data_IF_661294923005
#
_entry.id   IF_661294923005
#
_cell.length_a   1.000
_cell.length_b   1.000
_cell.length_c   1.000
_cell.angle_alpha   90.00
_cell.angle_beta   90.00
_cell.angle_gamma   90.00
#
_symmetry.space_group_name_H-M   'P 1'
#
loop_
_entity.id
_entity.type
_entity.pdbx_description
1 polymer ?
#
# COMPACT_ATOMS: atom_id res chain seq x y z
N UNK A 1 11.76 21.29 -2.24
CA UNK A 1 11.14 22.72 -3.39
C UNK A 1 10.01 23.55 -1.96
N UNK A 2 9.43 24.62 -2.02
CA UNK A 2 8.29 25.05 -1.15
C UNK A 2 7.14 24.48 -1.55
N UNK A 3 5.97 23.80 -0.56
CA UNK A 3 4.54 23.67 -0.96
C UNK A 3 3.90 24.44 -1.58
N UNK A 4 2.99 23.90 -2.75
CA UNK A 4 2.42 24.93 -2.84
C UNK A 4 1.46 25.78 -2.36
N UNK A 5 1.22 27.25 -2.35
CA UNK A 5 0.34 27.79 -1.50
C UNK A 5 -0.55 27.67 -1.14
N UNK A 6 -0.97 27.32 -2.72
CA UNK A 6 -2.27 26.72 -2.62
C UNK A 6 -2.61 25.41 -1.45
N UNK A 7 -2.13 24.07 -1.67
CA UNK A 7 -1.77 23.07 -0.68
C UNK A 7 -1.67 23.56 0.79
N UNK A 8 -1.05 24.46 0.50
CA UNK A 8 -0.91 24.64 2.53
C UNK A 8 -2.18 25.68 2.76
N UNK A 9 -2.79 26.37 2.18
CA UNK A 9 -3.86 26.75 2.51
C UNK A 9 -4.67 25.77 2.49
N UNK A 10 -5.07 24.91 1.91
CA UNK A 10 -5.90 23.58 2.02
C UNK A 10 -5.84 22.93 3.34
N UNK A 11 -4.34 22.73 3.40
CA UNK A 11 -4.04 21.84 4.66
C UNK A 11 -4.39 22.75 5.95
N UNK A 12 -4.46 24.12 6.05
CA UNK A 12 -4.12 24.98 7.52
C UNK A 12 -5.64 25.68 7.56
N UNK A 13 -6.52 25.54 6.41
CA UNK A 13 -8.05 26.15 6.78
C UNK A 13 -8.90 25.21 6.03
N UNK A 14 -9.30 24.38 5.62
CA UNK A 14 -10.27 24.02 5.05
C UNK A 14 -10.49 22.75 6.31
N UNK A 15 -11.81 22.30 6.51
CA UNK A 15 -12.20 20.88 7.21
C UNK A 15 -11.16 19.49 6.63
N UNK A 16 -11.12 19.24 8.13
CA UNK A 16 -9.94 17.89 7.99
C UNK A 16 -10.36 16.78 7.01
N UNK A 17 -11.50 16.70 6.49
CA UNK A 17 -11.77 15.87 5.54
C UNK A 17 -11.38 16.30 3.67
N UNK A 18 -11.43 17.29 3.78
CA UNK A 18 -11.03 17.86 2.56
C UNK A 18 -9.64 18.41 2.65
N UNK A 19 -8.57 18.42 4.15
CA UNK A 19 -7.47 18.50 4.03
C UNK A 19 -6.51 17.43 3.87
N UNK A 20 -7.10 16.06 4.66
CA UNK A 20 -6.59 14.88 4.15
C UNK A 20 -6.85 14.36 3.07
N UNK A 21 -7.58 14.86 2.07
CA UNK A 21 -8.17 14.57 0.62
C UNK A 21 -7.11 15.28 -0.33
N UNK A 22 -6.98 16.55 -0.02
CA UNK A 22 -5.40 17.05 -0.57
C UNK A 22 -4.61 16.71 -0.67
N UNK A 23 -3.70 15.87 1.03
CA UNK A 23 -3.03 15.75 0.96
C UNK A 23 -2.71 14.29 0.56
N UNK A 24 -3.84 13.36 0.56
CA UNK A 24 -3.56 12.45 -0.39
C UNK A 24 -3.34 12.43 -2.01
N UNK A 25 -4.05 13.08 -2.35
CA UNK A 25 -4.21 12.87 -3.70
C UNK A 25 -2.34 13.87 -4.62
N UNK A 26 -2.30 15.11 -3.70
CA UNK A 26 -1.06 15.17 -3.30
C UNK A 26 0.48 14.47 -3.66
N UNK A 27 0.27 13.51 -2.60
CA UNK A 27 0.98 12.19 -2.06
C UNK A 27 1.27 11.18 -3.02
N UNK A 28 -0.44 10.92 -3.91
CA UNK A 28 -0.55 10.39 -5.07
C UNK A 28 0.19 10.69 -5.87
N UNK A 29 -0.01 12.19 -6.40
CA UNK A 29 0.30 12.70 -7.57
C UNK A 29 1.97 12.69 -7.62
N UNK A 30 2.55 12.89 -6.68
CA UNK A 30 4.02 13.14 -6.46
C UNK A 30 4.60 11.62 -6.82
N UNK A 31 4.24 10.35 -6.45
CA UNK A 31 4.55 9.27 -6.76
C UNK A 31 4.37 8.58 -7.87
N UNK A 32 2.98 8.55 -8.17
CA UNK A 32 2.62 7.93 -9.68
C UNK A 32 2.90 8.59 -10.92
N UNK A 33 3.49 9.83 -10.67
CA UNK A 33 4.02 10.12 -12.04
C UNK A 33 5.11 9.87 -13.17
N UNK A 34 4.99 9.95 -14.28
CA UNK A 34 5.86 9.14 -14.66
C UNK A 34 7.14 8.85 -14.69
N UNK A 35 7.98 7.99 -14.25
CA UNK A 35 9.43 7.69 -14.15
C UNK A 35 10.56 7.82 -14.87
N UNK A 36 11.52 8.91 -15.24
CA UNK A 36 12.79 8.83 -16.49
C UNK A 36 12.96 7.50 -16.80
N UNK A 37 13.41 7.33 -17.86
CA UNK A 37 14.24 5.99 -18.70
C UNK A 37 15.32 5.96 -17.55
N UNK A 38 15.98 6.95 -17.39
CA UNK A 38 17.42 7.44 -16.66
C UNK A 38 17.31 7.61 -15.42
N UNK A 39 17.80 6.84 -14.66
CA UNK A 39 17.66 7.31 -12.94
C UNK A 39 17.03 7.46 -12.12
N UNK A 40 15.74 6.45 -12.14
CA UNK A 40 14.50 6.66 -11.97
C UNK A 40 14.58 6.55 -10.23
N UNK A 41 15.92 5.58 -9.71
CA UNK A 41 15.78 5.91 -8.02
C UNK A 41 16.91 7.17 -8.10
N UNK A 42 16.99 8.09 -8.62
CA UNK A 42 17.18 9.22 -8.17
C UNK A 42 15.94 10.37 -8.41
N UNK A 43 15.44 10.10 -9.31
CA UNK A 43 13.81 10.76 -9.30
C UNK A 43 12.91 10.20 -8.13
N UNK A 44 13.17 8.95 -7.81
CA UNK A 44 12.24 8.51 -6.51
C UNK A 44 12.66 9.51 -5.31
N UNK A 45 14.18 9.51 -5.23
CA UNK A 45 14.47 9.56 -4.09
C UNK A 45 14.22 11.65 -3.66
N UNK A 46 14.36 12.08 -5.02
CA UNK A 46 13.91 13.03 -5.03
C UNK A 46 12.62 13.76 -5.17
N UNK A 47 11.26 12.70 -5.26
CA UNK A 47 9.96 12.70 -4.92
C UNK A 47 10.35 12.88 -3.46
N UNK A 48 10.77 11.68 -3.07
CA UNK A 48 10.51 12.12 -1.36
C UNK A 48 10.50 13.22 -0.31
N UNK A 49 12.20 13.63 -0.86
CA UNK A 49 12.31 14.96 -0.44
C UNK A 49 11.59 15.91 -0.54
N UNK A 50 11.01 15.75 -2.09
CA UNK A 50 9.36 17.07 -2.19
C UNK A 50 8.94 16.90 -0.96
N UNK A 51 8.62 15.84 -0.17
CA UNK A 51 7.80 15.66 0.32
C UNK A 51 7.76 16.26 2.19
N UNK A 52 9.03 16.53 2.27
CA UNK A 52 9.76 16.87 3.57
C UNK A 52 8.85 18.03 3.90
N UNK A 53 8.96 18.92 3.22
CA UNK A 53 8.09 20.25 3.65
C UNK A 53 7.21 20.10 4.38
N UNK A 54 6.07 19.25 3.57
CA UNK A 54 4.69 18.96 3.85
C UNK A 54 4.65 18.10 5.32
N UNK A 55 5.51 16.95 5.30
CA UNK A 55 6.22 15.84 6.66
C UNK A 55 5.76 16.76 7.68
N UNK A 56 6.46 18.07 7.79
CA UNK A 56 7.09 19.40 8.47
C UNK A 56 5.66 19.79 9.10
N UNK A 57 5.18 20.41 7.78
CA UNK A 57 3.64 21.25 8.30
C UNK A 57 2.91 20.04 9.33
N UNK A 58 2.57 18.86 8.49
CA UNK A 58 2.11 18.27 9.50
C UNK A 58 2.01 17.90 10.57
N UNK A 59 3.54 17.43 10.66
CA UNK A 59 3.93 17.13 11.97
C UNK A 59 4.26 18.12 13.43
N UNK A 60 4.48 19.06 12.29
CA UNK A 60 4.60 20.06 13.63
C UNK A 60 3.33 21.28 14.28
N UNK A 61 2.94 21.20 12.97
CA UNK A 61 1.50 22.26 13.56
C UNK A 61 0.16 21.70 13.28
N UNK A 62 0.08 20.55 12.42
CA UNK A 62 -1.76 20.20 12.30
C UNK A 62 -2.09 19.21 13.36
N UNK A 63 -2.31 19.46 14.80
CA UNK A 63 -2.40 18.82 15.44
C UNK A 63 -4.06 18.07 15.30
N UNK A 64 -4.83 18.98 15.23
CA UNK A 64 -6.26 18.86 15.07
C UNK A 64 -6.53 18.13 13.72
N UNK A 65 -5.84 17.96 12.63
CA UNK A 65 -5.78 17.99 11.70
C UNK A 65 -5.57 15.76 12.02
N UNK A 66 -4.47 15.32 12.63
CA UNK A 66 -4.46 14.43 13.05
C UNK A 66 -5.34 13.97 13.81
N UNK A 67 -5.93 14.42 14.81
CA UNK A 67 -6.91 14.20 16.05
C UNK A 67 -8.21 13.97 15.22
N UNK A 68 -8.62 13.93 13.61
CA UNK A 68 -9.23 13.87 12.87
C UNK A 68 -8.92 12.84 11.80
N UNK A 69 -8.02 12.33 11.98
CA UNK A 69 -7.39 11.24 10.71
C UNK A 69 -8.30 10.34 10.54
N UNK A 70 -8.94 9.78 11.82
CA UNK A 70 -9.17 8.21 11.41
C UNK A 70 -10.76 8.43 11.63
N UNK A 71 -11.62 9.27 11.22
CA UNK A 71 -12.82 10.12 10.60
C UNK A 71 -13.12 10.52 9.61
N UNK A 72 -11.97 10.50 8.82
CA UNK A 72 -12.17 11.74 7.95
C UNK A 72 -11.04 11.10 6.57
N UNK A 73 -10.31 9.98 6.88
CA UNK A 73 -9.41 9.29 5.75
C UNK A 73 -10.13 7.98 5.60
N UNK A 74 -10.21 8.10 4.43
CA UNK A 74 -11.11 6.34 4.53
C UNK A 74 -9.89 5.53 4.24
N UNK A 75 -10.33 4.13 5.31
CA UNK A 75 -9.66 3.66 5.66
C UNK A 75 -9.14 2.37 4.29
N UNK A 76 -8.18 1.85 3.96
CA UNK A 76 -7.90 0.66 3.31
C UNK A 76 -8.62 -0.69 3.49
N UNK A 77 -8.22 -0.96 4.45
CA UNK A 77 -9.72 -2.40 4.95
C UNK A 77 -10.60 -1.69 4.06
N UNK A 78 -11.27 -0.67 4.54
CA UNK A 78 -12.83 0.01 4.01
C UNK A 78 -12.75 -0.68 2.13
N UNK A 79 -11.86 -0.08 1.50
CA UNK A 79 -12.01 -0.42 0.67
C UNK A 79 -11.76 -1.73 0.02
N UNK A 80 -11.09 -2.51 0.48
CA UNK A 80 -10.55 -3.52 0.07
C UNK A 80 -12.36 -4.63 0.58
N UNK A 81 -12.99 -4.44 1.56
CA UNK A 81 -13.96 -5.35 1.96
C UNK A 81 -14.98 -4.35 0.79
N UNK A 82 -15.12 -3.18 0.44
CA UNK A 82 -16.28 -3.07 -0.53
C UNK A 82 -15.96 -3.16 -2.08
N UNK A 83 -14.91 -3.34 -2.37
CA UNK A 83 -14.53 -4.24 -3.62
C UNK A 83 -14.91 -5.34 -3.52
N UNK A 84 -14.63 -6.28 -2.42
CA UNK A 84 -15.04 -7.57 -2.15
C UNK A 84 -16.39 -7.84 -2.27
N UNK A 85 -17.46 -7.33 -1.44
CA UNK A 85 -18.75 -7.42 -1.36
C UNK A 85 -19.43 -6.88 -2.91
N UNK A 86 -18.73 -5.31 -3.55
CA UNK A 86 -19.42 -5.00 -4.52
C UNK A 86 -19.29 -5.63 -6.22
N UNK A 87 -17.98 -6.76 -6.25
CA UNK A 87 -17.60 -7.46 -7.13
C UNK A 87 -18.18 -8.27 -7.71
N UNK A 88 -18.70 -8.59 -8.78
CA UNK A 88 -19.52 -10.14 -8.87
C UNK A 88 -18.40 -10.97 -10.16
N UNK A 89 -18.21 -12.10 -9.80
CA UNK A 89 -17.63 -13.00 -10.72
C UNK A 89 -16.01 -13.33 -10.13
N UNK A 90 -15.24 -13.80 -10.58
CA UNK A 90 -13.79 -13.84 -10.49
C UNK A 90 -13.61 -12.78 -9.87
N UNK A 91 -12.74 -12.89 -8.84
CA UNK A 91 -12.21 -11.82 -7.82
C UNK A 91 -10.73 -12.09 -7.02
N UNK A 92 -9.65 -11.82 -6.95
CA UNK A 92 -8.88 -11.26 -6.35
C UNK A 92 -8.01 -10.62 -5.70
N UNK A 93 -7.82 -10.46 -4.56
CA UNK A 93 -7.08 -9.37 -3.63
C UNK A 93 -5.52 -10.22 -3.29
N UNK A 94 -4.73 -9.07 -4.10
CA UNK A 94 -3.11 -9.10 -3.59
C UNK A 94 -2.59 -8.24 -1.88
N UNK A 95 -2.18 -8.64 -1.42
CA UNK A 95 -1.94 -7.52 -0.41
C UNK A 95 -0.28 -8.04 -0.31
N UNK A 96 0.59 -7.04 -0.29
CA UNK A 96 1.61 -6.81 -0.26
C UNK A 96 1.82 -6.44 0.87
N UNK A 97 2.16 -6.72 2.38
CA UNK A 97 2.72 -6.37 3.42
C UNK A 97 3.94 -5.70 3.17
N UNK A 98 3.65 -4.23 4.05
CA UNK A 98 4.70 -3.17 3.85
C UNK A 98 5.30 -2.40 2.34
N UNK A 99 4.52 -2.52 1.22
CA UNK A 99 5.11 -1.87 0.01
C UNK A 99 4.76 -0.55 0.12
N UNK A 100 5.65 0.28 0.02
CA UNK A 100 5.50 1.22 -0.07
C UNK A 100 5.20 2.32 -1.43
N UNK A 101 4.56 3.32 -1.29
CA UNK A 101 3.80 3.99 -2.52
C UNK A 101 5.20 4.87 -3.79
N UNK A 102 6.34 4.39 -3.03
CA UNK A 102 7.57 4.74 -4.08
C UNK A 102 7.61 3.42 -4.87
N UNK A 103 6.92 2.29 -4.80
CA UNK A 103 7.17 1.22 -5.65
C UNK A 103 5.88 1.39 -6.73
N UNK A 104 5.20 1.92 -6.71
CA UNK A 104 3.70 1.95 -7.17
C UNK A 104 3.60 2.43 -9.12
N UNK A 105 4.33 3.46 -9.19
CA UNK A 105 4.88 3.52 -11.14
C UNK A 105 5.28 2.23 -11.56
N UNK A 106 6.37 1.06 -10.85
CA UNK A 106 6.85 -0.26 -11.29
C UNK A 106 5.46 -1.29 -11.34
N UNK A 107 4.89 -1.03 -10.28
CA UNK A 107 3.66 -1.89 -10.47
C UNK A 107 2.75 -1.82 -11.66
N UNK A 108 2.57 -0.83 -11.67
CA UNK A 108 1.17 -0.01 -12.92
C UNK A 108 2.00 -0.87 -14.17
N UNK A 109 3.34 0.00 -14.08
CA UNK A 109 4.04 0.04 -15.54
C UNK A 109 3.81 -1.83 -15.73
N UNK A 110 4.36 -2.57 -15.12
CA UNK A 110 4.19 -3.98 -15.10
C UNK A 110 3.13 -4.83 -15.71
N UNK A 111 2.29 -4.22 -14.54
CA UNK A 111 0.67 -4.85 -15.20
C UNK A 111 0.42 -4.42 -16.65
N UNK A 112 0.76 -2.96 -16.60
CA UNK A 112 0.25 -2.77 -17.90
C UNK A 112 0.85 -3.55 -19.44
N UNK A 113 2.07 -3.20 -19.06
CA UNK A 113 3.23 -4.24 -20.06
C UNK A 113 2.39 -5.74 -20.45
N UNK A 114 2.15 -6.02 -19.43
CA UNK A 114 1.72 -7.41 -19.10
C UNK A 114 -0.17 -7.70 -19.64
N UNK A 115 -0.85 -6.59 -19.95
CA UNK A 115 -1.50 -6.58 -20.58
C UNK A 115 -3.10 -6.32 -19.72
N UNK A 116 -2.79 -6.25 -18.39
CA UNK A 116 -3.69 -5.95 -17.68
C UNK A 116 -4.15 -4.36 -17.68
N UNK A 117 -5.63 -4.44 -17.62
CA UNK A 117 -6.21 -2.96 -17.70
C UNK A 117 -6.23 -2.52 -16.09
N UNK A 118 -5.45 -0.88 -15.85
CA UNK A 118 -5.70 -0.25 -14.79
C UNK A 118 -7.12 0.40 -14.49
N UNK A 119 -8.23 -0.09 -13.60
CA UNK A 119 -9.30 0.74 -13.36
C UNK A 119 -9.27 1.56 -12.76
N UNK A 120 -8.97 1.74 -11.42
CA UNK A 120 -8.91 2.64 -10.81
C UNK A 120 -7.35 2.18 -9.88
N UNK A 121 -6.88 3.56 -9.10
CA UNK A 121 -5.47 3.60 -8.35
C UNK A 121 -5.81 4.48 -7.37
N UNK A 122 -5.46 4.69 -5.99
CA UNK A 122 -4.83 5.70 -4.90
C UNK A 122 -4.67 5.59 -3.77
N UNK A 123 -4.18 6.49 -2.89
CA UNK A 123 -4.28 6.51 -1.55
C UNK A 123 -5.24 6.20 -0.88
N UNK A 124 -5.34 5.52 0.33
CA UNK A 124 -5.84 5.07 1.32
C UNK A 124 -5.18 5.30 2.64
N UNK A 125 -5.84 5.97 4.23
CA UNK A 125 -5.60 5.84 5.22
C UNK A 125 -5.07 4.47 5.66
N UNK A 126 -4.04 4.36 6.46
CA UNK A 126 -4.06 3.24 7.14
C UNK A 126 -4.86 3.11 8.52
N UNK A 127 -5.07 1.77 9.26
CA UNK A 127 -5.71 1.49 10.63
C UNK A 127 -4.52 1.96 11.52
N UNK A 128 -4.86 2.93 12.42
CA UNK A 128 -3.70 3.02 13.69
C UNK A 128 -4.21 1.88 15.24
N UNK A 129 -2.98 1.83 15.65
CA UNK A 129 -1.63 1.85 14.92
C UNK A 129 -1.26 1.88 13.47
N UNK A 130 -0.47 1.71 12.74
CA UNK A 130 0.15 1.47 11.29
C UNK A 130 1.01 0.02 10.83
N UNK A 131 0.23 -1.05 12.14
CA UNK A 131 0.92 -1.90 11.97
C UNK A 131 0.14 -3.28 11.08
N UNK A 132 0.79 -4.03 10.68
CA UNK A 132 0.29 -5.45 10.09
C UNK A 132 -1.19 -6.21 10.76
N UNK A 133 -1.05 -6.35 11.67
CA UNK A 133 -2.52 -6.63 13.15
C UNK A 133 -3.47 -5.69 13.31
N UNK A 134 -3.84 -4.81 13.42
CA UNK A 134 -4.61 -3.70 13.16
C UNK A 134 -5.45 -3.69 11.56
N UNK A 135 -4.89 -3.75 10.61
CA UNK A 135 -5.25 -3.57 9.52
C UNK A 135 -5.55 -5.51 9.08
N UNK A 136 -5.36 -6.51 9.82
CA UNK A 136 -6.02 -7.20 9.40
C UNK A 136 -6.90 -8.04 10.12
N UNK A 137 -7.09 -6.97 11.50
CA UNK A 137 -8.85 -6.91 12.59
C UNK A 137 -9.43 -6.53 12.15
N UNK A 138 -9.25 -5.34 10.82
CA UNK A 138 -10.01 -4.49 10.43
C UNK A 138 -11.27 -5.18 8.91
N UNK A 139 -9.90 -6.30 8.43
CA UNK A 139 -10.50 -6.98 7.78
C UNK A 139 -11.83 -8.54 8.40
N UNK A 140 -11.52 -8.47 9.68
CA UNK A 140 -11.92 -9.47 10.34
C UNK A 140 -11.04 -10.86 10.81
N UNK A 141 -9.80 -10.48 10.78
CA UNK A 141 -8.74 -11.40 11.05
C UNK A 141 -7.73 -11.00 12.65
N UNK A 142 -7.94 -12.49 13.25
CA UNK A 142 -7.02 -12.19 14.21
C UNK A 142 -5.65 -11.67 13.70
N UNK A 143 -4.91 -11.70 13.37
CA UNK A 143 -3.63 -11.76 12.69
C UNK A 143 -3.62 -12.36 11.20
N UNK A 144 -2.50 -11.66 10.28
CA UNK A 144 -1.96 -12.22 9.02
C UNK A 144 -1.86 -14.14 9.29
N UNK A 145 -1.17 -14.32 10.02
CA UNK A 145 -1.40 -16.15 9.89
C UNK A 145 -2.92 -16.13 10.07
N UNK A 146 -3.92 -16.07 10.44
CA UNK A 146 -5.08 -16.23 10.57
C UNK A 146 -5.82 -16.70 9.13
N UNK A 147 -5.35 -16.45 8.37
CA UNK A 147 -5.62 -16.29 6.81
C UNK A 147 -5.70 -17.75 6.11
N UNK A 148 -4.65 -18.87 6.81
CA UNK A 148 -4.58 -20.12 6.25
C UNK A 148 -5.68 -21.33 6.11
N UNK A 149 -6.62 -20.53 7.00
CA UNK A 149 -8.30 -21.30 7.15
C UNK A 149 -8.85 -21.10 6.06
N UNK A 150 -8.38 -20.96 4.47
CA UNK A 150 -9.35 -20.93 3.54
C UNK A 150 -10.58 -20.39 3.51
N UNK A 151 -10.93 -19.30 4.44
CA UNK A 151 -12.30 -18.87 4.19
C UNK A 151 -13.64 -19.58 4.68
N UNK A 152 -13.52 -20.64 4.71
CA UNK A 152 -14.76 -21.31 5.42
C UNK A 152 -14.97 -21.39 6.66
N UNK A 153 -15.95 -21.43 6.74
CA UNK A 153 -16.44 -21.03 8.33
C UNK A 153 -15.49 -19.90 8.99
N UNK A 154 -14.85 -18.70 8.57
CA UNK A 154 -14.59 -17.67 9.19
C UNK A 154 -15.43 -16.77 9.08
N UNK A 155 -15.35 -15.91 10.48
CA UNK A 155 -15.69 -15.13 10.67
C UNK A 155 -15.50 -13.66 10.11
N UNK A 156 -14.73 -13.85 9.03
CA UNK A 156 -13.97 -12.71 8.33
C UNK A 156 -14.65 -12.25 6.86
N UNK A 157 -14.55 -10.50 6.82
CA UNK A 157 -15.83 -9.42 6.26
C UNK A 157 -15.32 -10.08 4.94
N UNK A 158 -14.39 -10.77 4.01
CA UNK A 158 -13.75 -11.73 2.74
C UNK A 158 -14.84 -12.48 2.94
N UNK A 159 -15.79 -12.80 3.10
CA UNK A 159 -16.72 -13.88 2.60
C UNK A 159 -16.46 -15.03 1.67
N UNK A 160 -16.19 -16.17 1.53
CA UNK A 160 -16.42 -17.08 0.23
C UNK A 160 -15.04 -17.03 -0.17
N UNK A 161 -14.33 -15.88 0.25
CA UNK A 161 -12.57 -16.20 -0.62
C UNK A 161 -11.98 -17.96 0.15
N UNK A 162 -11.26 -17.90 -0.70
CA UNK A 162 -9.93 -18.65 -0.84
C UNK A 162 -8.68 -17.97 -0.45
N UNK A 163 -7.91 -18.03 0.94
CA UNK A 163 -7.54 -17.55 1.86
C UNK A 163 -5.71 -18.00 2.19
N UNK A 164 -4.86 -17.35 1.24
CA UNK A 164 -3.41 -17.44 1.25
C UNK A 164 -2.97 -16.78 2.34
N UNK A 165 -1.58 -16.89 3.35
CA UNK A 165 -0.58 -16.07 4.04
C UNK A 165 0.59 -16.78 3.14
N UNK A 166 1.72 -16.06 2.43
CA UNK A 166 2.55 -16.96 2.06
C UNK A 166 3.76 -15.76 2.34
N UNK A 167 4.81 -16.56 2.44
CA UNK A 167 6.19 -16.05 2.45
C UNK A 167 7.61 -16.70 1.76
N UNK A 168 6.72 -17.42 1.05
CA UNK A 168 7.90 -18.28 0.21
C UNK A 168 8.23 -17.90 -1.25
N UNK A 169 9.18 -17.74 -2.02
CA UNK A 169 9.55 -16.90 -3.20
C UNK A 169 8.17 -16.87 -3.71
N UNK A 170 8.04 -15.50 -5.16
CA UNK A 170 6.62 -15.71 -5.83
C UNK A 170 6.38 -16.69 -6.69
N UNK A 171 7.39 -17.22 -7.07
CA UNK A 171 7.26 -18.55 -7.74
C UNK A 171 6.76 -19.60 -7.48
N UNK A 172 7.37 -20.16 -6.15
CA UNK A 172 6.70 -20.83 -4.81
C UNK A 172 5.04 -20.71 -4.70
N UNK A 173 4.78 -19.60 -4.51
CA UNK A 173 3.85 -18.63 -3.91
C UNK A 173 1.97 -19.12 -5.16
N UNK A 174 2.87 -18.91 -6.23
CA UNK A 174 1.98 -18.67 -7.25
C UNK A 174 1.27 -20.51 -7.30
N UNK A 175 1.93 -21.25 -6.92
CA UNK A 175 1.10 -22.78 -6.76
C UNK A 175 0.69 -22.75 -5.94
N UNK A 176 0.14 -22.01 -5.02
CA UNK A 176 -0.78 -21.98 -3.75
C UNK A 176 -1.58 -21.96 -4.10
N UNK A 177 -1.78 -20.71 -5.55
CA UNK A 177 -3.47 -20.23 -5.94
C UNK A 177 -3.43 -21.34 -7.40
N UNK A 178 -5.06 -22.03 -7.18
CA UNK A 178 -5.02 -22.83 -8.12
C UNK A 178 -6.53 -22.00 -8.72
N UNK A 179 -7.39 -22.79 -9.02
CA UNK A 179 -8.83 -22.41 -9.68
C UNK A 179 -9.91 -21.65 -9.42
N UNK A 180 -9.43 -21.20 -8.07
CA UNK A 180 -10.82 -20.74 -7.10
C UNK A 180 -10.83 -19.40 -7.40
N UNK A 181 -12.49 -19.31 -8.06
CA UNK A 181 -12.82 -18.00 -8.70
C UNK A 181 -12.69 -16.61 -7.37
N UNK A 182 -12.51 -16.97 -5.92
CA UNK A 182 -12.81 -15.54 -5.19
C UNK A 182 -11.29 -16.24 -4.30
N UNK A 183 -9.66 -15.09 -4.70
CA UNK A 183 -8.78 -15.67 -3.74
C UNK A 183 -8.33 -13.92 -3.23
N UNK A 184 -7.48 -14.31 -1.86
CA UNK A 184 -7.10 -13.67 -1.28
C UNK A 184 -5.89 -13.97 -0.89
N UNK A 185 -5.12 -13.32 -1.41
CA UNK A 185 -3.58 -14.21 -1.28
C UNK A 185 -2.67 -12.48 -0.57
N UNK A 186 -2.05 -12.71 0.77
CA UNK A 186 -1.28 -12.17 1.56
C UNK A 186 0.21 -12.68 1.20
N UNK A 187 1.26 -11.92 0.88
CA UNK A 187 2.38 -11.84 0.91
C UNK A 187 3.07 -11.25 1.98
N UNK A 188 4.23 -11.19 2.37
CA UNK A 188 4.71 -10.87 3.44
C UNK A 188 6.09 -9.87 2.85
N UNK A 189 6.74 -9.81 1.67
CA UNK A 189 7.65 -9.37 1.17
C UNK A 189 6.46 -7.54 0.57
N UNK A 190 7.41 -7.08 1.11
CA UNK A 190 8.72 -6.81 1.34
C UNK A 190 8.73 -6.58 2.80
N UNK A 191 7.73 -6.44 3.58
CA UNK A 191 8.11 -6.18 4.99
C UNK A 191 9.08 -7.24 5.70
N UNK A 192 8.66 -8.20 5.55
CA UNK A 192 9.42 -9.50 6.19
C UNK A 192 11.30 -9.52 5.56
N UNK A 193 11.28 -9.26 4.60
CA UNK A 193 12.19 -8.40 4.44
C UNK A 193 13.18 -7.46 4.93
N UNK A 194 12.66 -6.44 4.71
CA UNK A 194 13.21 -4.99 5.73
C UNK A 194 13.74 -5.55 7.00
N UNK A 195 12.46 -6.14 7.96
CA UNK A 195 12.88 -7.05 9.04
C UNK A 195 13.87 -7.76 8.85
N UNK A 196 13.96 -8.93 8.27
CA UNK A 196 15.64 -9.70 7.77
C UNK A 196 16.97 -8.61 7.64
N UNK A 197 16.61 -7.56 6.77
CA UNK A 197 17.96 -6.92 6.35
C UNK A 197 17.94 -5.64 7.58
N UNK A 198 17.21 -5.45 8.63
CA UNK A 198 17.43 -4.22 9.45
C UNK A 198 18.60 -4.68 10.71
N UNK A 199 19.42 -5.69 10.52
CA UNK A 199 19.84 -6.66 11.31
C UNK A 199 21.22 -5.33 11.31
N UNK A 200 22.13 -5.47 12.58
CA UNK A 200 23.23 -4.43 12.88
C UNK A 200 24.05 -4.46 11.64
N UNK A 201 24.54 -3.20 11.03
CA UNK A 201 25.27 -2.87 9.61
C UNK A 201 24.88 -3.17 8.31
N UNK A 202 23.20 -2.97 8.31
CA UNK A 202 22.90 -2.80 6.71
C UNK A 202 22.27 -1.68 6.87
N UNK A 203 22.60 -0.77 5.53
CA UNK A 203 22.18 0.68 5.32
C UNK A 203 20.85 0.65 4.55
N UNK A 204 19.53 1.53 5.06
CA UNK A 204 18.69 1.61 4.41
C UNK A 204 19.23 1.78 2.98
N UNK A 205 20.23 2.12 2.52
CA UNK A 205 19.86 2.27 0.88
C UNK A 205 20.63 0.63 -0.05
N UNK A 206 20.94 -0.37 0.97
CA UNK A 206 21.06 -1.53 -0.18
C UNK A 206 19.61 -1.98 0.25
N UNK A 207 19.17 -1.95 1.75
CA UNK A 207 17.27 -2.31 1.65
C UNK A 207 16.60 -1.89 0.50
N UNK A 208 16.90 -0.46 0.25
CA UNK A 208 16.04 0.19 -1.30
C UNK A 208 16.54 -0.79 -2.25
N UNK A 209 17.51 -1.09 -2.68
CA UNK A 209 18.28 -1.32 -3.68
C UNK A 209 17.51 -2.93 -4.22
N UNK A 210 17.28 -3.95 -2.99
CA UNK A 210 16.89 -4.80 -3.11
C UNK A 210 15.19 -5.17 -3.32
N UNK A 211 14.55 -4.07 -2.85
CA UNK A 211 13.34 -4.35 -3.08
C UNK A 211 12.94 -3.69 -4.25
N UNK A 212 13.62 -2.76 -4.91
CA UNK A 212 13.77 -2.54 -6.01
C UNK A 212 14.25 -3.44 -7.24
N UNK A 213 14.98 -4.35 -6.92
CA UNK A 213 15.42 -5.04 -7.98
C UNK A 213 14.12 -6.29 -8.01
N UNK A 214 13.57 -6.92 -6.54
CA UNK A 214 12.71 -7.68 -6.27
C UNK A 214 10.92 -6.89 -7.21
N UNK A 215 10.93 -5.93 -7.74
CA UNK A 215 9.73 -5.37 -8.44
C UNK A 215 9.93 -5.64 -9.69
N UNK A 216 11.00 -5.40 -10.35
CA UNK A 216 11.62 -5.07 -11.52
C UNK A 216 12.15 -6.83 -11.80
N UNK A 217 11.95 -7.84 -11.55
CA UNK A 217 12.26 -9.16 -11.34
C UNK A 217 10.72 -9.46 -12.37
N UNK A 218 10.69 -11.09 -13.05
CA UNK A 218 10.03 -11.36 -13.97
C UNK A 218 8.77 -12.09 -12.98
N UNK A 219 9.55 -12.10 -11.95
CA UNK A 219 8.73 -13.13 -10.70
C UNK A 219 7.48 -12.45 -10.08
N UNK A 220 7.43 -11.42 -10.19
CA UNK A 220 6.11 -10.51 -10.08
C UNK A 220 5.14 -10.35 -10.96
#
# INVERSE_FOLDING_TARGET
MPLAADLLTLVTSQPAEQAWAAITDHVWHQFTADLPATAPDTEVVKRDRGLTELDNVISGSAWDLWNNFDTSVPKASHTVIDFWTNTSGGKAVLIMDGLSLREVPWLIGQAVQRGYKQHEAGVRGTELPPETTPFANSLGFSQRSSLENNGAGSAHKLKGAFTVSCNLPWRECVDQVGSQEAVVFWHHWPDKRMHDLAEPGMGLHKLAKEVHAGLRSDDL
#
